data_IF_647089369073
#
_entry.id   IF_647089369073
#
_cell.length_a   1.000
_cell.length_b   1.000
_cell.length_c   1.000
_cell.angle_alpha   90.00
_cell.angle_beta   90.00
_cell.angle_gamma   90.00
#
_symmetry.space_group_name_H-M   'P 1'
#
loop_
_entity.id
_entity.type
_entity.pdbx_description
1 polymer ?
#
# COMPACT_ATOMS: atom_id res chain seq x y z
N UNK A 1 17.60 5.55 -15.42
CA UNK A 1 17.10 5.25 -13.88
C UNK A 1 17.16 6.22 -13.02
N UNK A 2 15.86 6.79 -12.53
CA UNK A 2 15.95 8.21 -11.68
C UNK A 2 15.61 7.87 -10.40
N UNK A 3 15.33 6.76 -9.86
CA UNK A 3 14.88 6.23 -8.63
C UNK A 3 15.98 6.70 -7.55
N UNK A 4 17.26 7.69 -7.77
CA UNK A 4 18.42 7.84 -6.75
C UNK A 4 18.17 9.08 -6.70
N UNK A 5 16.74 9.83 -6.93
CA UNK A 5 16.22 11.73 -6.52
C UNK A 5 15.27 11.62 -5.29
N UNK A 6 15.23 10.18 -5.27
CA UNK A 6 14.05 10.20 -3.84
C UNK A 6 14.85 10.11 -2.26
N UNK A 7 14.41 11.16 -1.56
CA UNK A 7 15.05 11.30 -0.27
C UNK A 7 14.11 9.99 0.60
N UNK A 8 14.50 9.73 1.73
CA UNK A 8 14.16 8.43 2.59
C UNK A 8 12.65 8.92 3.16
N UNK A 9 12.55 10.45 3.40
CA UNK A 9 10.73 11.08 3.65
C UNK A 9 9.83 10.82 2.61
N UNK A 10 10.27 10.72 1.20
CA UNK A 10 9.60 10.41 0.10
C UNK A 10 9.32 8.92 0.01
N UNK A 11 10.48 8.24 0.16
CA UNK A 11 10.44 6.76 0.07
C UNK A 11 8.93 6.37 0.98
N UNK A 12 9.62 6.93 2.77
CA UNK A 12 8.60 7.08 3.74
C UNK A 12 7.16 6.53 3.25
N UNK A 13 6.52 8.38 2.50
CA UNK A 13 5.53 8.34 1.92
C UNK A 13 4.55 7.61 0.94
N UNK A 14 5.32 7.00 -0.13
CA UNK A 14 5.67 5.89 -0.61
C UNK A 14 5.25 4.54 0.05
N UNK A 15 5.53 4.42 1.25
CA UNK A 15 5.58 2.77 1.75
C UNK A 15 4.59 3.15 2.36
N UNK A 16 4.08 4.42 3.28
CA UNK A 16 2.95 4.71 3.87
C UNK A 16 2.08 4.60 2.95
N UNK A 17 1.74 4.55 1.99
CA UNK A 17 1.00 4.62 0.77
C UNK A 17 0.21 3.18 0.06
N UNK A 18 1.80 2.95 0.08
CA UNK A 18 1.12 0.91 -0.66
C UNK A 18 0.73 0.23 0.62
N UNK A 19 1.44 0.07 2.10
CA UNK A 19 1.12 -0.91 3.44
C UNK A 19 -0.22 -0.33 4.02
N UNK A 20 -0.44 1.17 3.65
CA UNK A 20 -1.73 2.00 3.81
C UNK A 20 -2.89 1.57 3.23
N UNK A 21 -2.63 1.05 1.84
CA UNK A 21 -3.52 0.69 1.17
C UNK A 21 -3.83 -1.30 1.43
N UNK A 22 -2.74 -2.06 1.66
CA UNK A 22 -3.11 -3.28 2.26
C UNK A 22 -3.49 -3.15 3.66
N UNK A 23 -3.63 -2.77 4.57
CA UNK A 23 -4.30 -2.35 5.85
C UNK A 23 -5.32 -1.99 5.91
N UNK A 24 -6.02 -0.78 4.37
CA UNK A 24 -7.37 0.19 4.29
C UNK A 24 -8.24 -1.79 3.86
N UNK A 25 -7.33 -2.51 2.88
CA UNK A 25 -8.40 -3.37 2.56
C UNK A 25 -8.67 -4.70 3.90
N UNK A 26 -7.56 -4.72 4.83
CA UNK A 26 -7.43 -5.75 5.52
C UNK A 26 -8.69 -4.93 7.13
N UNK A 27 -8.59 -3.83 7.70
CA UNK A 27 -9.27 -3.33 8.45
C UNK A 27 -10.96 -3.10 7.67
N UNK A 28 -11.22 -3.24 6.68
CA UNK A 28 -12.63 -2.87 5.93
C UNK A 28 -13.37 -4.15 5.65
N UNK A 29 -12.69 -5.34 6.24
CA UNK A 29 -13.55 -6.53 6.63
C UNK A 29 -12.63 -6.65 8.62
N UNK A 30 -14.54 -6.61 9.34
CA UNK A 30 -14.00 -7.00 10.50
C UNK A 30 -13.55 -8.28 11.05
N UNK A 31 -14.42 -9.14 10.44
CA UNK A 31 -13.52 -10.90 10.35
C UNK A 31 -11.76 -11.12 10.48
N UNK A 32 -11.58 -10.76 9.41
CA UNK A 32 -10.01 -10.34 8.82
C UNK A 32 -9.17 -9.23 9.66
N UNK A 33 -9.78 -8.13 10.20
CA UNK A 33 -8.94 -7.62 11.41
C UNK A 33 -8.61 -8.17 12.63
N UNK A 34 -9.97 -8.87 13.17
CA UNK A 34 -9.73 -9.37 14.38
C UNK A 34 -8.99 -10.87 13.52
N UNK A 35 -8.67 -11.97 12.50
CA UNK A 35 -7.85 -12.02 12.56
C UNK A 35 -6.11 -12.12 12.02
N UNK A 36 -6.32 -10.48 11.87
CA UNK A 36 -5.33 -10.20 11.72
C UNK A 36 -4.27 -9.62 13.19
N UNK A 37 -5.40 -9.02 13.96
CA UNK A 37 -4.33 -9.14 15.27
C UNK A 37 -4.09 -10.12 16.10
N UNK A 38 -4.50 -11.46 15.71
CA UNK A 38 -3.94 -12.52 16.20
C UNK A 38 -2.99 -13.33 15.38
N UNK A 39 -3.23 -12.60 14.23
CA UNK A 39 -1.88 -13.07 13.14
C UNK A 39 -0.90 -12.54 12.68
N UNK A 40 -0.05 -12.61 13.17
CA UNK A 40 1.51 -11.72 12.78
C UNK A 40 1.84 -11.78 11.81
N UNK A 41 1.01 -12.02 10.39
CA UNK A 41 0.68 -12.10 9.45
C UNK A 41 0.89 -11.43 8.01
N UNK A 42 1.45 -10.19 8.51
CA UNK A 42 1.57 -8.47 8.03
C UNK A 42 3.44 -8.87 7.71
N UNK A 43 3.90 -9.34 8.17
CA UNK A 43 5.37 -9.96 7.99
C UNK A 43 5.53 -10.89 6.99
N UNK A 44 5.02 -11.76 6.63
CA UNK A 44 5.07 -12.54 6.19
C UNK A 44 4.49 -12.23 4.38
N UNK A 45 3.59 -11.53 4.24
CA UNK A 45 2.85 -11.19 3.20
C UNK A 45 3.44 -9.81 2.60
N UNK A 46 4.29 -9.63 3.43
CA UNK A 46 5.52 -7.94 2.69
C UNK A 46 6.47 -8.55 2.17
N UNK A 47 6.72 -9.83 2.67
CA UNK A 47 8.00 -10.89 1.81
C UNK A 47 7.80 -11.25 1.16
N UNK A 48 6.48 -11.81 0.42
CA UNK A 48 5.71 -12.29 -0.83
C UNK A 48 5.57 -11.52 -1.51
N UNK A 49 5.12 -10.06 -1.22
CA UNK A 49 5.18 -9.09 -2.14
C UNK A 49 6.34 -8.40 -2.80
N UNK A 50 7.33 -8.39 -1.67
CA UNK A 50 9.05 -8.03 -2.25
C UNK A 50 9.62 -9.28 -3.17
N UNK A 51 9.20 -10.31 -3.50
CA UNK A 51 9.58 -11.42 -4.69
C UNK A 51 9.58 -11.04 -6.04
N UNK A 52 8.10 -10.45 -5.87
CA UNK A 52 7.31 -10.53 -7.31
C UNK A 52 8.37 -9.02 -8.29
N UNK A 53 8.15 -8.13 -7.76
CA UNK A 53 8.57 -6.99 -8.22
C UNK A 53 10.29 -6.54 -8.83
N UNK A 54 10.29 -5.97 -9.82
CA UNK A 54 11.46 -5.79 -10.67
C UNK A 54 11.39 -4.43 -10.28
N UNK A 55 11.17 -3.52 -9.97
CA UNK A 55 11.43 -2.14 -9.65
C UNK A 55 12.22 -1.99 -8.19
N UNK A 56 13.48 -1.37 -9.11
CA UNK A 56 14.30 -0.68 -7.60
C UNK A 56 13.46 -0.05 -6.55
N UNK A 57 12.87 0.61 -7.06
CA UNK A 57 11.84 1.64 -6.11
C UNK A 57 11.28 0.79 -5.28
N UNK A 58 10.49 -0.28 -5.99
CA UNK A 58 9.46 -1.03 -4.95
C UNK A 58 10.53 -1.80 -3.81
N UNK A 59 11.54 -2.38 -4.58
CA UNK A 59 12.68 -3.02 -3.69
C UNK A 59 13.03 -2.28 -2.16
N UNK A 60 13.19 -0.67 -2.67
CA UNK A 60 13.34 0.36 -1.14
C UNK A 60 12.01 0.87 -0.81
N UNK A 61 11.31 0.61 -0.92
CA UNK A 61 9.72 0.64 -0.36
C UNK A 61 9.52 -0.71 0.53
N UNK A 62 9.82 -1.67 0.21
CA UNK A 62 9.68 -2.64 1.10
C UNK A 62 10.83 -2.71 1.89
N UNK A 63 11.75 -2.27 1.70
CA UNK A 63 13.38 -2.78 2.87
C UNK A 63 13.26 -1.89 4.16
N UNK A 64 11.95 -0.83 4.33
CA UNK A 64 11.90 0.23 5.46
C UNK A 64 11.00 -0.73 6.70
N UNK A 65 10.70 -0.21 7.05
CA UNK A 65 9.87 -0.53 8.31
C UNK A 65 8.57 -0.13 8.73
N UNK A 66 7.67 -0.29 9.63
CA UNK A 66 6.60 -0.02 10.10
C UNK A 66 5.61 -0.03 8.62
N UNK A 67 4.27 0.32 8.54
CA UNK A 67 3.36 0.60 7.94
C UNK A 67 2.89 2.01 7.43
N UNK A 68 3.62 2.82 8.68
CA UNK A 68 3.81 4.39 8.62
C UNK A 68 2.03 4.91 9.51
N UNK A 69 1.52 4.08 9.85
CA UNK A 69 0.07 4.13 10.81
C UNK A 69 0.39 3.52 12.12
N UNK A 70 0.38 3.92 13.30
CA UNK A 70 0.27 3.58 14.69
C UNK A 70 -0.90 2.37 14.65
N UNK A 71 -0.03 1.18 15.85
CA UNK A 71 -0.89 0.02 15.90
C UNK A 71 -2.47 -0.21 16.34
N UNK A 72 -2.85 0.73 17.00
CA UNK A 72 -3.66 1.45 17.44
C UNK A 72 -4.56 3.04 16.27
N UNK A 73 -4.05 3.20 15.76
CA UNK A 73 -4.53 3.98 14.54
C UNK A 73 -6.32 3.48 14.36
N UNK A 74 -7.10 4.70 14.55
CA UNK A 74 -8.89 4.07 13.98
C UNK A 74 -8.99 4.15 12.49
N UNK A 75 -9.70 3.30 12.09
CA UNK A 75 -10.40 2.61 10.63
C UNK A 75 -10.11 3.69 9.90
N UNK A 76 -10.54 5.01 10.68
CA UNK A 76 -11.24 6.11 9.88
C UNK A 76 -9.86 6.97 9.19
N UNK A 77 -9.02 7.03 10.29
CA UNK A 77 -7.58 7.67 10.02
C UNK A 77 -6.55 7.09 9.05
N UNK A 78 -6.91 5.48 9.03
CA UNK A 78 -5.58 4.37 7.86
C UNK A 78 -6.24 4.99 6.58
N UNK A 79 -7.53 4.81 6.50
CA UNK A 79 -8.35 5.18 4.90
C UNK A 79 -7.86 6.74 5.22
N UNK A 80 -8.23 7.70 5.49
CA UNK A 80 -7.64 8.86 5.34
C UNK A 80 -5.95 9.22 4.76
N UNK A 81 -5.50 8.69 5.94
CA UNK A 81 -4.26 9.13 5.72
C UNK A 81 -3.37 7.83 4.87
N UNK A 82 -3.58 6.62 4.25
CA UNK A 82 -3.65 6.19 3.16
C UNK A 82 -4.22 6.45 1.95
N UNK A 83 -5.22 7.12 1.77
CA UNK A 83 -5.74 8.04 0.64
C UNK A 83 -4.68 9.04 0.18
N UNK A 84 -4.61 10.03 1.26
CA UNK A 84 -3.48 11.35 1.56
C UNK A 84 -2.16 10.46 0.88
N UNK A 85 -2.03 9.69 1.51
CA UNK A 85 -0.13 9.25 1.26
C UNK A 85 -0.20 8.76 -0.19
N UNK A 86 -1.39 8.04 -0.73
CA UNK A 86 -1.45 7.24 -2.40
C UNK A 86 -1.63 8.69 -3.63
N UNK A 87 -2.23 9.76 -2.95
CA UNK A 87 -2.29 10.98 -3.61
C UNK A 87 -0.87 11.38 -4.10
N UNK A 88 0.12 11.95 -2.62
CA UNK A 88 1.23 12.72 -2.59
C UNK A 88 2.13 11.64 -3.49
N UNK A 89 1.95 10.49 -3.33
CA UNK A 89 3.17 9.54 -3.95
C UNK A 89 2.90 9.59 -5.27
N UNK A 90 1.44 9.56 -5.53
CA UNK A 90 1.45 9.91 -7.21
C UNK A 90 2.11 10.99 -7.68
N UNK A 91 1.40 12.13 -7.31
CA UNK A 91 2.63 13.22 -7.14
C UNK A 91 3.99 13.71 -7.40
N UNK A 92 4.15 12.96 -6.78
CA UNK A 92 5.56 13.01 -6.24
C UNK A 92 6.52 12.23 -7.30
N UNK A 93 5.61 10.88 -7.80
CA UNK A 93 6.08 10.52 -8.95
C UNK A 93 6.27 10.92 -10.22
N UNK A 94 5.19 11.52 -10.71
CA UNK A 94 4.78 12.23 -11.30
C UNK A 94 6.03 13.02 -11.75
N UNK A 95 6.10 13.89 -10.57
CA UNK A 95 7.23 15.07 -10.84
C UNK A 95 8.69 14.53 -11.07
N UNK A 96 8.86 13.57 -10.19
CA UNK A 96 10.44 13.40 -10.01
C UNK A 96 10.62 12.12 -10.85
N UNK A 97 9.79 10.91 -10.78
CA UNK A 97 10.23 10.06 -11.35
C UNK A 97 8.86 9.14 -12.16
N UNK A 98 8.56 10.02 -13.09
CA UNK A 98 7.31 9.49 -14.30
C UNK A 98 7.02 7.61 -14.78
N UNK A 99 8.14 7.66 -14.97
CA UNK A 99 8.77 5.86 -15.44
C UNK A 99 8.02 5.03 -14.22
N UNK A 100 8.43 5.51 -12.92
CA UNK A 100 7.91 4.48 -11.90
C UNK A 100 6.32 4.48 -11.19
N UNK A 101 5.73 5.96 -12.24
CA UNK A 101 4.17 5.72 -11.42
C UNK A 101 3.47 4.49 -11.79
N UNK A 102 3.40 4.04 -12.76
CA UNK A 102 2.80 2.58 -13.28
C UNK A 102 3.63 1.62 -12.70
N UNK A 103 4.47 1.47 -12.15
CA UNK A 103 5.22 -0.01 -11.39
C UNK A 103 4.43 0.76 -9.67
N UNK A 104 4.69 1.53 -9.40
CA UNK A 104 3.84 1.93 -8.44
C UNK A 104 2.40 1.41 -8.18
N UNK A 105 1.67 2.46 -8.97
CA UNK A 105 0.45 2.30 -9.13
C UNK A 105 -0.01 -0.01 -9.42
N UNK A 106 0.88 -0.31 -10.18
CA UNK A 106 0.17 -1.90 -10.35
C UNK A 106 0.98 -2.40 -8.69
N UNK A 107 1.64 -2.00 -8.16
CA UNK A 107 2.40 -2.63 -6.97
C UNK A 107 1.51 -2.87 -5.45
N UNK A 108 0.85 -1.12 -5.51
CA UNK A 108 -0.49 -0.62 -4.79
C UNK A 108 -1.64 -1.75 -4.75
N UNK A 109 -2.03 -1.65 -6.17
CA UNK A 109 -2.96 -2.88 -6.57
C UNK A 109 -3.41 -3.80 -6.17
N UNK A 110 -1.82 -4.74 -6.64
CA UNK A 110 -1.63 -5.90 -6.62
C UNK A 110 -1.39 -6.50 -4.95
N UNK A 111 -0.72 -5.87 -4.04
CA UNK A 111 -0.50 -5.44 -2.86
C UNK A 111 -2.05 -5.02 -2.28
N UNK A 112 -2.98 -4.51 -2.57
CA UNK A 112 -4.25 -5.04 -1.97
C UNK A 112 -5.07 -5.63 -2.30
N UNK A 113 -5.20 -6.39 -3.53
CA UNK A 113 -5.79 -7.52 -3.98
C UNK A 113 -5.20 -8.86 -3.48
N UNK A 114 -3.53 -8.57 -3.17
CA UNK A 114 -3.11 -9.96 -2.23
C UNK A 114 -3.80 -10.17 -1.30
N UNK A 115 -3.94 -9.18 -0.57
CA UNK A 115 -4.65 -8.99 1.03
C UNK A 115 -6.17 -9.55 1.09
N UNK A 116 -6.53 -8.87 -0.10
CA UNK A 116 -8.64 -9.39 -0.56
C UNK A 116 -8.30 -10.87 -0.62
N UNK A 117 -7.28 -11.40 -1.26
CA UNK A 117 -7.71 -12.52 -2.01
C UNK A 117 -6.82 -13.73 -0.44
N UNK A 118 -6.29 -13.31 0.22
CA UNK A 118 -5.87 -13.58 1.58
C UNK A 118 -6.92 -14.26 2.76
N UNK A 119 -7.84 -13.24 2.47
CA UNK A 119 -8.88 -12.32 3.32
C UNK A 119 -9.99 -13.59 3.19
N UNK A 120 -9.95 -14.34 1.91
CA UNK A 120 -11.22 -15.22 1.14
C UNK A 120 -11.08 -14.62 -0.10
N UNK A 121 -11.72 -13.15 0.14
CA UNK A 121 -11.60 -12.57 -1.13
C UNK A 121 -13.32 -12.23 -1.38
N UNK A 122 -13.55 -11.51 -2.13
CA UNK A 122 -14.95 -11.61 -2.94
C UNK A 122 -16.02 -10.88 -2.21
N UNK A 123 -15.89 -10.26 -1.06
CA UNK A 123 -16.86 -9.11 -0.27
C UNK A 123 -16.95 -7.80 -1.04
N UNK A 124 -18.35 -7.44 -1.29
CA UNK A 124 -18.47 -6.07 -1.58
C UNK A 124 -17.70 -4.86 -1.17
N UNK A 125 -17.49 -5.03 0.17
CA UNK A 125 -16.48 -3.93 1.32
C UNK A 125 -14.94 -4.01 1.06
N UNK A 126 -14.52 -5.25 0.58
CA UNK A 126 -12.79 -5.13 0.08
C UNK A 126 -13.05 -4.34 -1.52
N UNK A 127 -13.78 -4.86 -2.10
CA UNK A 127 -14.09 -4.36 -3.53
C UNK A 127 -14.18 -2.65 -3.61
N UNK A 128 -14.98 -2.23 -2.94
CA UNK A 128 -14.81 -0.69 -2.26
C UNK A 128 -13.58 -0.22 -1.86
N UNK A 129 -12.99 -0.99 -0.94
CA UNK A 129 -12.05 -0.96 -0.35
C UNK A 129 -10.73 -0.48 -1.34
N UNK A 130 -10.38 -1.32 -2.41
CA UNK A 130 -10.05 -1.14 -3.35
C UNK A 130 -10.00 -0.58 -4.42
N UNK A 131 -11.36 0.02 -4.98
CA UNK A 131 -11.75 0.96 -5.76
C UNK A 131 -11.61 2.25 -5.02
N UNK A 132 -11.35 2.82 -3.91
CA UNK A 132 -10.99 3.87 -3.66
C UNK A 132 -9.61 4.39 -3.34
N UNK A 133 -8.38 3.33 -3.57
CA UNK A 133 -7.59 3.22 -3.22
C UNK A 133 -7.34 3.18 -4.78
N UNK A 134 -7.33 2.67 -5.76
CA UNK A 134 -7.47 2.86 -7.48
C UNK A 134 -7.61 4.51 -8.09
N UNK A 135 -9.27 5.30 -7.27
CA UNK A 135 -9.30 6.80 -7.03
C UNK A 135 -8.27 7.58 -6.54
N UNK A 136 -7.68 7.25 -5.44
CA UNK A 136 -6.42 7.95 -4.73
C UNK A 136 -5.57 8.24 -5.36
N UNK A 137 -4.82 7.04 -6.28
CA UNK A 137 -3.83 6.72 -7.32
C UNK A 137 -4.35 7.66 -8.22
N UNK A 138 -3.21 8.67 -9.29
CA UNK A 138 -3.22 9.39 -10.47
C UNK A 138 -3.64 8.64 -11.39
N UNK A 139 -4.40 9.19 -12.39
CA UNK A 139 -4.30 7.86 -13.67
C UNK A 139 -3.26 8.50 -14.43
N UNK A 140 -2.90 7.98 -15.54
CA UNK A 140 -1.81 8.21 -16.47
C UNK A 140 -1.82 8.98 -17.10
#
# INVERSE_FOLDING_TARGET
MNTEQLSETEIETLRKGATGAGLLVAVSDKSFFDTFKEAGAIAKHLVAAKRSSASPLIGRIAEGRGTGFGMTAPTAEIEAGTLEALRAAGELLRSKAPDELDAYRTFVLDLARSVSSAAGGGDEVEAAAIAKIESALPGA
#
